data_IF_705997473520
#
_entry.id   IF_705997473520
#
_cell.length_a   1.000
_cell.length_b   1.000
_cell.length_c   1.000
_cell.angle_alpha   90.00
_cell.angle_beta   90.00
_cell.angle_gamma   90.00
#
_symmetry.space_group_name_H-M   'P 1'
#
loop_
_entity.id
_entity.type
_entity.pdbx_description
1 polymer ?
#
# COMPACT_ATOMS: atom_id res chain seq x y z
N UNK A 1 -9.24 -0.98 -18.17
CA UNK A 1 -9.06 -2.61 -17.85
C UNK A 1 -9.03 -2.47 -16.36
N UNK A 2 -10.06 -3.45 -15.64
CA UNK A 2 -10.74 -3.42 -14.65
C UNK A 2 -10.34 -4.70 -14.00
N UNK A 3 -9.62 -4.79 -12.96
CA UNK A 3 -8.81 -5.78 -12.58
C UNK A 3 -8.95 -6.23 -11.50
N UNK A 4 -10.02 -5.55 -10.62
CA UNK A 4 -10.36 -5.90 -9.17
C UNK A 4 -11.78 -5.83 -9.02
N UNK A 5 -12.43 -6.73 -8.11
CA UNK A 5 -13.64 -6.21 -6.96
C UNK A 5 -13.39 -5.20 -6.43
N UNK A 6 -13.66 -3.99 -7.37
CA UNK A 6 -12.99 -2.70 -6.81
C UNK A 6 -13.34 -2.51 -5.64
N UNK A 7 -14.47 -2.47 -5.08
CA UNK A 7 -15.03 -2.34 -3.43
C UNK A 7 -14.60 -3.01 -2.81
N UNK A 8 -14.51 -4.46 -2.86
CA UNK A 8 -14.06 -5.75 -1.83
C UNK A 8 -12.22 -5.45 -1.66
N UNK A 9 -11.54 -5.42 -3.01
CA UNK A 9 -10.04 -5.27 -2.86
C UNK A 9 -9.89 -3.68 -1.81
N UNK A 10 -10.44 -3.29 -1.37
CA UNK A 10 -10.60 -1.77 -0.68
C UNK A 10 -10.31 -1.90 0.81
N UNK A 11 -11.26 -2.97 1.24
CA UNK A 11 -10.78 -3.88 2.80
C UNK A 11 -9.55 -4.35 2.84
N UNK A 12 -8.83 -4.88 1.66
CA UNK A 12 -7.13 -5.45 1.97
C UNK A 12 -6.22 -3.96 2.24
N UNK A 13 -5.20 -5.08 3.11
CA UNK A 13 -4.37 -4.15 3.65
C UNK A 13 -3.42 -3.83 2.76
N UNK A 14 -2.90 -4.92 2.13
CA UNK A 14 -1.57 -4.83 0.94
C UNK A 14 -2.32 -5.29 -0.24
N UNK A 15 -2.13 -5.16 -1.18
CA UNK A 15 -1.98 -5.44 -2.47
C UNK A 15 -0.80 -6.26 -3.35
N UNK A 16 0.13 -6.79 -3.83
CA UNK A 16 0.73 -7.07 -4.62
C UNK A 16 0.98 -7.70 -5.88
N UNK A 17 1.26 -6.12 -6.88
CA UNK A 17 0.58 -6.24 -8.00
C UNK A 17 1.87 -6.69 -8.76
N UNK A 18 1.44 -7.63 -10.10
CA UNK A 18 2.85 -7.74 -11.21
C UNK A 18 2.13 -6.93 -12.13
N UNK A 19 3.27 -6.38 -13.09
CA UNK A 19 2.91 -5.95 -14.25
C UNK A 19 1.80 -5.13 -14.79
N UNK A 20 1.84 -4.11 -13.25
CA UNK A 20 1.44 -2.81 -13.78
C UNK A 20 1.20 -1.97 -14.39
N UNK A 21 -0.30 -1.36 -15.00
CA UNK A 21 0.01 -0.42 -15.93
C UNK A 21 0.94 1.02 -15.47
N UNK A 22 2.35 1.48 -16.32
CA UNK A 22 3.37 2.69 -15.99
C UNK A 22 2.80 3.68 -16.94
N UNK A 23 2.72 4.59 -16.06
CA UNK A 23 2.31 5.99 -16.98
C UNK A 23 3.93 6.41 -17.55
N UNK A 24 3.97 6.55 -18.46
CA UNK A 24 5.22 6.72 -19.35
C UNK A 24 5.64 8.52 -19.42
N UNK A 25 4.68 8.93 -19.18
CA UNK A 25 4.77 10.54 -19.22
C UNK A 25 4.90 11.42 -17.48
N UNK A 26 5.10 10.44 -16.46
CA UNK A 26 5.44 11.16 -15.53
C UNK A 26 7.12 11.12 -15.19
N UNK A 27 7.71 11.93 -14.50
CA UNK A 27 8.87 11.56 -14.04
C UNK A 27 9.06 11.87 -12.53
N UNK A 28 9.21 11.00 -11.93
CA UNK A 28 9.79 9.75 -11.74
C UNK A 28 8.62 8.55 -12.31
N UNK A 29 8.79 7.64 -13.01
CA UNK A 29 7.21 6.63 -13.66
C UNK A 29 6.77 6.59 -12.21
N UNK A 30 5.02 6.36 -12.91
CA UNK A 30 4.73 6.29 -11.85
C UNK A 30 3.22 5.26 -12.60
N UNK A 31 2.07 4.71 -11.29
CA UNK A 31 1.12 3.58 -11.74
C UNK A 31 -0.07 4.33 -10.70
N UNK A 32 -0.96 4.23 -11.65
CA UNK A 32 -2.77 4.57 -10.71
C UNK A 32 -3.60 3.50 -10.79
N UNK A 33 -4.40 3.22 -9.95
CA UNK A 33 -5.88 2.55 -9.86
C UNK A 33 -6.79 3.73 -9.45
N UNK A 34 -7.48 3.99 -10.80
CA UNK A 34 -8.34 5.19 -10.41
C UNK A 34 -9.42 4.37 -9.79
N UNK A 35 -9.84 3.30 -10.18
CA UNK A 35 -11.12 2.12 -9.02
C UNK A 35 -11.13 2.22 -7.57
N UNK A 36 -9.44 2.17 -7.11
CA UNK A 36 -9.05 2.34 -5.73
C UNK A 36 -9.33 3.59 -5.03
N UNK A 37 -9.84 4.51 -5.56
CA UNK A 37 -10.20 5.85 -5.27
C UNK A 37 -9.19 6.70 -4.33
N UNK A 38 -7.77 6.23 -4.29
CA UNK A 38 -6.66 6.85 -3.54
C UNK A 38 -6.90 6.31 -2.22
N UNK A 39 -7.15 5.27 -2.13
CA UNK A 39 -7.43 4.06 -0.62
C UNK A 39 -6.40 4.08 -0.60
N UNK A 40 -4.79 4.05 -1.41
CA UNK A 40 -3.66 3.18 -1.11
C UNK A 40 -2.49 4.38 -1.14
N UNK A 41 -1.46 3.60 -0.34
CA UNK A 41 0.06 4.31 -1.10
C UNK A 41 0.59 3.80 -1.68
N UNK A 42 0.85 4.08 -3.30
CA UNK A 42 1.59 3.71 -3.75
C UNK A 42 2.87 3.13 -3.92
N UNK A 43 3.78 2.32 -4.27
CA UNK A 43 5.04 1.90 -3.97
C UNK A 43 5.33 1.10 -5.05
N UNK A 44 6.22 2.38 -6.20
CA UNK A 44 6.79 1.83 -6.98
C UNK A 44 8.28 2.40 -6.98
N UNK A 45 8.95 1.18 -7.24
CA UNK A 45 10.35 1.90 -7.58
C UNK A 45 10.79 3.03 -8.28
N UNK A 46 11.14 4.35 -7.81
CA UNK A 46 11.57 5.41 -8.28
C UNK A 46 12.28 5.04 -9.77
N UNK A 47 11.80 5.59 -10.73
CA UNK A 47 12.86 5.26 -11.93
C UNK A 47 12.66 6.31 -12.98
N UNK A 48 13.63 7.10 -13.52
CA UNK A 48 13.48 7.97 -14.52
C UNK A 48 12.89 7.25 -15.60
N UNK A 49 11.92 8.80 -16.57
CA UNK A 49 11.31 8.23 -17.63
C UNK A 49 11.99 7.47 -18.66
N UNK A 50 13.40 8.68 -18.95
CA UNK A 50 14.40 7.57 -19.67
C UNK A 50 14.55 5.89 -19.68
N UNK A 51 14.48 5.45 -18.47
CA UNK A 51 15.07 4.44 -18.15
C UNK A 51 13.44 3.43 -18.33
N UNK A 52 12.58 4.25 -19.42
CA UNK A 52 11.05 3.03 -19.26
C UNK A 52 11.26 1.83 -19.82
N UNK A 53 12.12 1.49 -20.10
CA UNK A 53 12.64 0.08 -20.81
C UNK A 53 13.01 -0.68 -19.54
N UNK A 54 13.48 -0.06 -18.54
CA UNK A 54 13.86 -1.11 -16.97
C UNK A 54 12.56 -0.58 -16.28
N UNK A 55 11.37 -0.22 -17.08
CA UNK A 55 10.64 0.04 -15.78
C UNK A 55 10.40 -0.58 -14.85
N UNK A 56 9.86 -0.61 -13.49
CA UNK A 56 8.88 -1.46 -12.00
C UNK A 56 8.34 -2.79 -12.79
N UNK A 57 8.13 -3.43 -12.60
CA UNK A 57 7.03 -4.93 -13.15
C UNK A 57 6.44 -5.31 -11.68
N UNK A 58 7.21 -4.90 -10.71
CA UNK A 58 6.32 -5.04 -9.32
C UNK A 58 6.22 -4.43 -8.73
N UNK A 59 5.06 -4.03 -7.80
CA UNK A 59 4.41 -2.96 -6.93
C UNK A 59 4.24 -3.30 -5.98
N UNK A 60 3.78 -2.46 -4.56
CA UNK A 60 3.13 -2.88 -3.39
C UNK A 60 2.26 -1.71 -3.36
N UNK A 61 0.51 -1.70 -3.26
CA UNK A 61 -0.19 -1.01 -3.04
C UNK A 61 -0.88 -0.82 -1.53
N UNK A 62 -0.18 -0.39 -0.57
CA UNK A 62 -0.44 -0.37 1.02
C UNK A 62 -1.80 0.26 1.41
N UNK A 63 -2.96 -0.11 1.98
CA UNK A 63 -4.39 0.57 2.48
C UNK A 63 -3.51 1.65 3.43
N UNK A 64 -4.37 2.47 3.21
CA UNK A 64 -3.79 4.18 3.93
C UNK A 64 -4.14 3.87 5.23
N UNK A 65 -4.98 2.66 6.16
CA UNK A 65 -5.62 2.65 6.85
C UNK A 65 -4.32 1.66 7.90
N UNK A 66 -3.37 1.10 7.20
CA UNK A 66 -2.01 0.81 8.22
C UNK A 66 -1.18 1.74 8.66
N UNK A 67 -0.56 1.96 10.01
CA UNK A 67 0.12 3.21 10.37
C UNK A 67 1.34 2.83 9.60
N UNK A 68 1.77 4.45 8.99
CA UNK A 68 2.77 4.46 8.03
C UNK A 68 4.36 4.71 8.69
N UNK A 69 4.30 4.30 10.27
CA UNK A 69 5.31 3.98 11.06
C UNK A 69 5.43 2.41 11.17
N UNK A 70 4.69 1.46 10.59
CA UNK A 70 4.51 0.11 10.81
C UNK A 70 5.15 -0.24 9.89
N UNK A 71 5.51 -0.01 8.81
CA UNK A 71 5.63 -0.36 7.35
C UNK A 71 6.76 0.03 6.83
N UNK A 72 7.46 -0.19 5.98
CA UNK A 72 8.60 0.23 4.96
C UNK A 72 9.16 -0.67 3.57
N UNK A 73 9.58 -0.16 2.74
CA UNK A 73 9.81 -0.85 1.43
C UNK A 73 11.12 -1.11 1.37
N UNK A 74 11.78 -1.89 0.68
CA UNK A 74 13.29 -1.98 0.03
C UNK A 74 12.71 -2.87 -1.86
N UNK A 75 13.32 -1.57 -2.27
CA UNK A 75 13.52 -1.80 -3.69
C UNK A 75 14.76 -2.89 -4.20
N UNK A 76 14.57 -4.00 -4.66
CA UNK A 76 16.28 -4.71 -4.88
C UNK A 76 16.27 -4.72 -6.51
N UNK A 77 15.30 -4.46 -7.37
CA UNK A 77 15.46 -4.57 -8.48
C UNK A 77 14.41 -4.30 -9.33
N UNK A 78 13.90 -4.09 -10.80
CA UNK A 78 12.75 -4.05 -11.47
C UNK A 78 10.90 -5.49 -10.99
N UNK A 79 12.15 -6.48 -10.52
CA UNK A 79 11.35 -7.16 -10.50
C UNK A 79 11.03 -8.04 -8.96
N UNK A 80 11.88 -7.30 -7.94
CA UNK A 80 11.66 -7.65 -6.54
C UNK A 80 11.47 -6.42 -5.81
N UNK A 81 10.21 -6.67 -5.16
CA UNK A 81 10.60 -5.66 -3.85
C UNK A 81 10.24 -6.20 -2.48
N UNK A 82 10.74 -6.18 -1.34
CA UNK A 82 10.19 -6.34 0.09
C UNK A 82 8.93 -5.33 0.55
N UNK A 83 7.80 -5.86 1.27
CA UNK A 83 7.22 -4.50 2.16
C UNK A 83 7.87 -5.57 3.34
N UNK A 84 8.46 -4.84 4.39
CA UNK A 84 8.84 -5.21 6.22
C UNK A 84 7.46 -4.46 6.33
N UNK A 85 6.80 -5.25 7.41
CA UNK A 85 6.01 -5.23 8.21
C UNK A 85 6.13 -5.16 9.66
N UNK A 86 6.36 -4.44 10.24
CA UNK A 86 6.28 -4.47 11.93
C UNK A 86 5.13 -4.46 12.38
N UNK A 87 4.74 -5.61 12.96
CA UNK A 87 3.64 -6.15 13.81
C UNK A 87 4.07 -5.92 15.16
N UNK A 88 2.85 -5.43 16.26
CA UNK A 88 2.70 -5.12 17.49
C UNK A 88 3.41 -6.99 18.33
N UNK A 89 2.68 -7.48 17.97
CA UNK A 89 2.78 -8.96 18.62
C UNK A 89 3.44 -10.21 18.30
N UNK A 90 3.82 -9.89 16.41
CA UNK A 90 4.97 -11.00 16.14
C UNK A 90 5.64 -10.71 14.89
N UNK A 91 6.42 -9.86 15.87
CA UNK A 91 7.97 -9.26 14.94
C UNK A 91 7.79 -8.33 13.26
N UNK A 92 8.39 -8.82 12.71
CA UNK A 92 8.89 -8.08 11.52
C UNK A 92 8.67 -9.25 10.69
N UNK A 93 7.81 -9.21 9.52
CA UNK A 93 7.07 -10.09 8.41
C UNK A 93 7.57 -8.99 7.19
N UNK A 94 8.17 -10.21 6.13
CA UNK A 94 8.96 -9.82 4.73
C UNK A 94 8.18 -10.53 4.27
N UNK A 95 7.34 -9.53 3.34
CA UNK A 95 6.45 -9.83 2.11
C UNK A 95 7.45 -9.69 0.90
N UNK A 96 7.55 -10.35 -0.15
CA UNK A 96 8.70 -10.17 -1.47
C UNK A 96 7.40 -10.25 -2.47
N UNK A 97 7.30 -9.30 -3.38
CA UNK A 97 6.40 -9.32 -4.66
C UNK A 97 7.56 -9.77 -5.43
N UNK A 98 7.81 -10.73 -6.41
CA UNK A 98 8.64 -11.24 -7.20
C UNK A 98 7.65 -11.64 -8.55
N UNK A 99 8.23 -10.85 -9.39
CA UNK A 99 8.28 -11.34 -10.84
C UNK A 99 9.05 -12.48 -11.74
N UNK A 100 8.88 -13.26 -11.45
CA UNK A 100 9.93 -13.95 -12.46
C UNK A 100 9.70 -14.59 -13.61
N UNK A 101 10.24 -13.78 -14.45
CA UNK A 101 10.49 -14.19 -15.82
C UNK A 101 10.46 -15.54 -16.01
N UNK A 102 9.73 -16.29 -17.20
CA UNK A 102 9.66 -17.56 -17.77
C UNK A 102 11.25 -18.27 -18.57
N UNK A 103 11.29 -18.99 -18.28
CA UNK A 103 12.52 -20.00 -18.88
C UNK A 103 13.02 -19.45 -20.45
N UNK A 104 12.32 -18.99 -21.01
CA UNK A 104 12.12 -18.63 -22.35
C UNK A 104 12.77 -17.31 -22.76
N UNK A 105 12.77 -16.73 -21.72
CA UNK A 105 13.33 -15.14 -21.38
C UNK A 105 15.16 -15.37 -21.33
N UNK A 106 15.84 -14.07 -22.22
CA UNK A 106 17.10 -14.23 -22.18
C UNK A 106 17.86 -13.33 -20.58
N UNK A 107 16.87 -13.42 -20.09
CA UNK A 107 17.35 -12.19 -18.55
C UNK A 107 17.30 -13.43 -17.40
N UNK A 108 18.56 -13.10 -16.44
CA UNK A 108 18.80 -14.09 -15.38
C UNK A 108 17.40 -14.35 -14.69
N UNK A 109 17.42 -15.18 -13.99
CA UNK A 109 16.37 -16.07 -13.30
C UNK A 109 16.46 -14.60 -11.47
N UNK A 110 15.32 -14.43 -11.17
CA UNK A 110 15.23 -13.36 -10.39
C UNK A 110 15.93 -14.26 -8.43
N UNK A 111 15.84 -15.51 -9.26
CA UNK A 111 16.12 -16.66 -7.64
C UNK A 111 16.88 -16.24 -6.63
N UNK A 112 18.47 -15.91 -7.46
CA UNK A 112 19.50 -15.08 -6.74
C UNK A 112 19.17 -14.17 -6.13
N UNK A 113 18.30 -13.30 -6.67
CA UNK A 113 18.17 -12.02 -5.88
C UNK A 113 17.09 -12.31 -4.66
N UNK A 114 16.15 -13.25 -5.12
CA UNK A 114 15.69 -13.15 -3.53
C UNK A 114 16.03 -14.35 -3.11
N UNK A 115 16.89 -15.15 -2.89
CA UNK A 115 17.90 -15.84 -1.97
C UNK A 115 18.66 -14.79 -1.07
N UNK A 116 18.76 -13.29 -2.09
CA UNK A 116 19.71 -12.20 -0.89
C UNK A 116 19.08 -11.56 -0.39
N UNK A 117 17.46 -11.26 -0.72
CA UNK A 117 16.57 -10.70 -0.08
C UNK A 117 16.05 -11.52 1.02
N UNK A 118 16.24 -12.89 1.04
CA UNK A 118 15.57 -13.68 2.60
C UNK A 118 16.81 -14.16 3.30
N UNK A 119 18.00 -13.64 2.97
CA UNK A 119 18.68 -14.11 4.26
C UNK A 119 18.66 -13.27 5.59
N UNK A 120 18.47 -14.29 6.65
CA UNK A 120 19.29 -15.58 6.22
C UNK A 120 17.90 -16.86 5.64
N UNK A 121 18.05 -17.61 5.52
CA UNK A 121 17.35 -18.57 4.26
C UNK A 121 16.13 -19.25 5.40
N UNK A 122 14.85 -19.08 5.44
CA UNK A 122 13.79 -19.98 5.79
C UNK A 122 13.57 -20.79 4.60
N UNK A 123 12.73 -21.82 5.99
CA UNK A 123 12.19 -22.93 5.06
C UNK A 123 11.00 -22.65 4.85
N UNK A 124 10.74 -22.55 3.90
CA UNK A 124 9.30 -22.44 3.15
C UNK A 124 8.26 -23.28 2.84
N UNK A 125 6.64 -23.23 3.20
CA UNK A 125 5.92 -24.07 2.90
C UNK A 125 4.82 -23.19 1.41
N UNK A 126 4.49 -23.88 0.50
CA UNK A 126 3.37 -23.33 -0.09
C UNK A 126 2.20 -23.27 0.47
N UNK A 127 1.56 -21.90 0.00
CA UNK A 127 0.15 -22.01 0.86
C UNK A 127 -0.71 -22.44 -0.57
N UNK A 128 -0.89 -21.99 -1.14
CA UNK A 128 -1.72 -21.93 -2.35
C UNK A 128 -1.65 -23.33 -3.15
N UNK A 129 -2.60 -24.21 -2.80
CA UNK A 129 -2.57 -25.92 -3.20
C UNK A 129 -1.85 -26.01 -4.35
N UNK A 130 -1.21 -27.48 -4.40
CA UNK A 130 -0.60 -27.62 -5.60
C UNK A 130 -1.32 -27.75 -6.73
N UNK A 131 -1.12 -27.56 -7.67
CA UNK A 131 -2.42 -27.48 -9.34
C UNK A 131 -3.45 -26.33 -9.35
N UNK A 132 -3.82 -25.53 -8.24
CA UNK A 132 -4.43 -24.13 -8.08
C UNK A 132 -4.69 -23.42 -9.36
N UNK A 133 -5.33 -23.44 -10.48
CA UNK A 133 -5.43 -22.75 -11.83
C UNK A 133 -5.48 -21.42 -11.42
N UNK A 134 -4.03 -20.19 -11.81
CA UNK A 134 -3.64 -19.23 -11.03
C UNK A 134 -3.74 -18.93 -13.23
N UNK A 135 -3.85 -19.24 -13.75
CA UNK A 135 -3.41 -18.57 -15.21
C UNK A 135 -4.72 -19.22 -16.34
N UNK A 136 -5.27 -18.63 -17.22
CA UNK A 136 -6.41 -19.43 -17.76
C UNK A 136 -6.69 -18.08 -19.11
N UNK A 137 -6.44 -18.77 -20.67
CA UNK A 137 -6.41 -18.74 -21.71
C UNK A 137 -7.04 -19.51 -22.30
N UNK A 138 -8.07 -19.09 -23.06
CA UNK A 138 -9.01 -19.94 -24.29
C UNK A 138 -8.28 -21.26 -24.63
N UNK A 139 -7.16 -21.59 -24.28
CA UNK A 139 -6.54 -23.01 -24.69
C UNK A 139 -5.78 -23.52 -23.65
N UNK A 140 -5.74 -22.70 -22.91
CA UNK A 140 -4.48 -22.85 -21.34
C UNK A 140 -4.72 -22.96 -20.51
N UNK A 141 -4.44 -23.75 -19.43
CA UNK A 141 -4.70 -23.31 -17.96
C UNK A 141 -3.25 -24.08 -17.27
N UNK A 142 -2.70 -23.24 -16.54
CA UNK A 142 -1.59 -22.86 -15.48
C UNK A 142 -1.15 -22.79 -14.38
N UNK A 143 -0.37 -23.22 -13.21
CA UNK A 143 -0.43 -22.75 -12.03
C UNK A 143 0.76 -21.97 -12.03
N UNK A 144 0.97 -20.53 -12.39
CA UNK A 144 2.09 -19.68 -12.73
C UNK A 144 2.14 -18.76 -11.40
N UNK A 145 1.24 -18.40 -10.52
CA UNK A 145 1.32 -18.03 -9.58
C UNK A 145 1.21 -18.32 -8.50
N UNK A 146 2.18 -18.09 -7.35
CA UNK A 146 2.27 -19.13 -6.32
C UNK A 146 2.20 -18.16 -4.46
N UNK A 147 2.20 -18.89 -3.52
CA UNK A 147 2.41 -18.02 -2.68
C UNK A 147 3.01 -19.02 -1.47
N UNK A 148 4.19 -18.58 -0.73
CA UNK A 148 5.09 -19.19 -0.10
C UNK A 148 5.03 -18.35 0.98
N UNK A 149 5.26 -18.83 2.25
CA UNK A 149 5.52 -18.41 3.49
C UNK A 149 5.92 -19.39 4.75
N UNK A 150 7.30 -18.38 5.43
CA UNK A 150 7.72 -19.31 6.75
C UNK A 150 7.04 -20.02 7.27
N UNK A 151 7.54 -21.16 7.96
CA UNK A 151 6.57 -22.16 8.91
C UNK A 151 5.88 -21.51 9.96
N UNK A 152 6.37 -20.25 10.59
CA UNK A 152 5.59 -19.39 11.36
C UNK A 152 4.40 -18.92 10.98
N UNK A 153 4.66 -18.53 9.73
CA UNK A 153 3.71 -17.52 9.29
C UNK A 153 2.65 -18.52 8.59
N UNK A 154 3.04 -19.77 8.10
CA UNK A 154 1.90 -20.70 7.46
C UNK A 154 1.14 -20.95 8.29
N UNK A 155 1.95 -20.87 9.99
CA UNK A 155 0.63 -21.89 11.06
C UNK A 155 -0.56 -21.15 11.44
N UNK A 156 -0.36 -19.70 10.74
CA UNK A 156 -1.12 -18.55 11.08
C UNK A 156 -2.15 -17.95 9.48
N UNK A 157 -2.21 -19.10 8.43
CA UNK A 157 -3.12 -18.74 7.55
C UNK A 157 -4.62 -18.92 7.87
N UNK A 158 -5.11 -18.13 7.92
CA UNK A 158 -7.21 -18.40 7.59
C UNK A 158 -7.62 -18.84 6.31
N UNK A 159 -6.48 -18.38 5.28
CA UNK A 159 -7.34 -18.66 3.92
C UNK A 159 -6.17 -18.45 2.81
N UNK A 160 -5.89 -19.13 2.22
CA UNK A 160 -5.40 -18.56 0.78
C UNK A 160 -5.40 -19.70 -0.66
N UNK A 161 -6.37 -18.75 -0.91
CA UNK A 161 -7.04 -18.85 -2.62
C UNK A 161 -7.35 -18.03 -3.68
N UNK A 162 -7.54 -18.57 -4.62
CA UNK A 162 -8.18 -17.35 -5.73
C UNK A 162 -9.10 -16.54 -6.08
N UNK A 163 -9.58 -15.26 -6.74
CA UNK A 163 -11.12 -14.96 -6.37
C UNK A 163 -11.27 -14.87 -8.04
N UNK A 164 -12.05 -16.28 -8.12
CA UNK A 164 -12.48 -16.01 -9.83
C UNK A 164 -13.76 -15.04 -9.70
N UNK A 165 -14.15 -14.74 -8.90
CA UNK A 165 -15.07 -13.28 -8.84
C UNK A 165 -14.87 -12.25 -9.54
N UNK A 166 -13.63 -12.06 -9.01
CA UNK A 166 -12.65 -10.77 -9.39
C UNK A 166 -11.70 -10.64 -10.75
N UNK A 167 -12.22 -12.17 -12.03
CA UNK A 167 -11.34 -12.28 -12.46
C UNK A 167 -11.95 -11.70 -13.57
N UNK A 168 -12.04 -10.13 -14.10
CA UNK A 168 -12.30 -10.02 -15.36
C UNK A 168 -12.59 -9.67 -16.52
N UNK A 169 -11.37 -11.03 -17.14
CA UNK A 169 -11.24 -11.18 -18.53
C UNK A 169 -9.27 -10.44 -18.48
N UNK A 170 -8.86 -10.70 -17.20
CA UNK A 170 -7.53 -10.93 -17.05
C UNK A 170 -7.03 -12.15 -17.77
N UNK A 171 -6.09 -12.84 -17.68
CA UNK A 171 -5.26 -14.14 -18.19
C UNK A 171 -4.92 -14.58 -16.99
N UNK A 172 -4.44 -13.78 -15.81
CA UNK A 172 -4.46 -14.44 -14.50
C UNK A 172 -5.39 -14.07 -13.34
N UNK A 173 -5.72 -15.28 -12.58
CA UNK A 173 -6.54 -14.64 -11.72
C UNK A 173 -5.78 -14.55 -10.16
N UNK A 174 -6.44 -13.48 -9.76
CA UNK A 174 -5.89 -13.01 -8.30
C UNK A 174 -5.87 -13.90 -7.39
N UNK A 175 -5.04 -13.89 -6.29
CA UNK A 175 -4.82 -14.78 -5.33
C UNK A 175 -5.12 -14.10 -3.65
N UNK A 176 -6.05 -14.48 -2.92
CA UNK A 176 -6.28 -13.62 -1.92
C UNK A 176 -5.71 -14.44 -0.38
N UNK A 177 -4.93 -14.36 0.49
CA UNK A 177 -3.93 -14.42 1.64
C UNK A 177 -4.32 -13.71 2.85
N UNK A 178 -5.22 -14.90 3.61
CA UNK A 178 -5.67 -13.95 5.03
C UNK A 178 -4.74 -14.54 6.40
N UNK A 179 -3.92 -13.65 7.11
CA UNK A 179 -3.33 -14.44 7.71
C UNK A 179 -3.98 -13.67 9.32
N UNK A 180 -3.85 -14.84 10.39
CA UNK A 180 -4.14 -14.05 11.76
C UNK A 180 -2.63 -13.53 12.26
N UNK A 181 -3.18 -12.05 12.12
CA UNK A 181 -2.48 -11.26 12.48
C UNK A 181 -2.48 -10.14 13.07
N UNK A 182 -2.58 -9.54 13.83
CA UNK A 182 -2.98 -7.75 14.69
C UNK A 182 -1.84 -6.89 13.53
N UNK A 183 -2.81 -6.16 12.48
CA UNK A 183 -2.23 -5.15 12.26
C UNK A 183 -2.22 -3.90 13.01
N UNK A 184 -1.19 -2.84 12.62
CA UNK A 184 -1.36 -1.81 13.47
C UNK A 184 -2.01 -0.67 12.55
N UNK A 185 -3.68 -0.09 12.46
CA UNK A 185 -4.11 0.53 11.58
C UNK A 185 -4.33 1.61 12.76
N UNK A 186 -4.00 2.52 11.92
CA UNK A 186 -4.70 4.16 12.34
C UNK A 186 -6.29 3.95 12.35
N UNK A 187 -6.43 4.85 13.57
CA UNK A 187 -7.71 5.50 13.67
C UNK A 187 -8.32 5.89 12.29
N UNK A 188 -9.58 5.56 12.21
CA UNK A 188 -10.13 6.38 10.92
C UNK A 188 -9.68 7.87 10.58
N UNK A 189 -8.96 8.22 9.78
CA UNK A 189 -8.65 9.32 9.32
C UNK A 189 -9.84 9.80 9.43
N UNK A 190 -10.67 10.83 10.17
CA UNK A 190 -12.21 11.88 10.30
C UNK A 190 -11.57 13.01 9.43
N UNK A 191 -11.77 12.90 7.86
CA UNK A 191 -12.21 13.73 7.07
C UNK A 191 -12.80 14.60 7.16
N UNK A 192 -12.18 15.98 7.35
CA UNK A 192 -12.76 17.37 7.27
C UNK A 192 -13.54 17.82 5.92
N UNK A 193 -14.97 17.94 5.67
CA UNK A 193 -15.48 18.40 4.92
C UNK A 193 -15.10 19.84 4.23
N UNK A 194 -14.46 20.56 4.29
CA UNK A 194 -13.67 21.81 4.10
C UNK A 194 -14.72 22.51 2.77
N UNK A 195 -15.08 22.33 1.95
CA UNK A 195 -16.50 22.79 1.51
C UNK A 195 -17.71 22.86 1.98
N UNK A 196 -17.73 22.17 3.22
CA UNK A 196 -19.08 22.63 3.75
C UNK A 196 -18.51 22.62 5.41
N UNK A 197 -17.97 23.39 5.50
CA UNK A 197 -17.58 24.20 6.60
C UNK A 197 -18.32 25.75 6.74
N UNK A 198 -19.04 25.73 8.33
CA UNK A 198 -19.75 26.38 8.18
C UNK A 198 -18.81 27.70 8.68
N UNK A 199 -18.38 28.58 7.37
CA UNK A 199 -17.70 29.90 7.84
C UNK A 199 -17.34 30.82 8.56
N UNK A 200 -18.90 31.42 8.87
CA UNK A 200 -19.44 32.28 9.68
C UNK A 200 -19.66 31.85 11.49
N UNK A 201 -19.31 30.22 11.85
CA UNK A 201 -18.80 29.83 12.61
C UNK A 201 -17.72 30.09 13.29
N UNK A 202 -17.24 29.06 11.89
CA UNK A 202 -15.35 29.02 12.30
C UNK A 202 -14.91 30.40 12.44
N UNK A 203 -14.81 31.73 11.92
CA UNK A 203 -14.73 32.79 12.01
C UNK A 203 -14.74 33.82 13.23
N UNK A 204 -16.85 33.22 13.48
CA UNK A 204 -16.97 33.63 15.09
C UNK A 204 -16.05 33.03 16.48
N UNK A 205 -15.73 31.67 16.08
CA UNK A 205 -15.00 30.84 17.12
C UNK A 205 -13.62 31.36 17.27
N UNK A 206 -13.02 31.94 15.66
CA UNK A 206 -11.76 31.92 15.83
C UNK A 206 -11.38 33.42 16.57
N UNK A 207 -12.50 34.17 16.52
CA UNK A 207 -12.20 35.35 17.08
C UNK A 207 -12.66 35.57 19.37
N UNK A 208 -13.63 34.33 19.42
CA UNK A 208 -14.06 33.78 20.58
C UNK A 208 -12.63 33.25 21.05
N UNK A 209 -11.99 33.06 20.78
CA UNK A 209 -10.44 32.14 20.71
C UNK A 209 -9.54 33.43 21.12
N UNK A 210 -9.67 34.46 20.68
CA UNK A 210 -8.48 35.75 21.00
C UNK A 210 -7.19 35.15 20.68
N UNK A 211 -7.21 34.41 19.44
CA UNK A 211 -6.19 33.84 19.03
C UNK A 211 -4.14 34.82 18.37
N UNK A 212 -4.75 36.42 18.48
CA UNK A 212 -4.34 37.15 17.99
C UNK A 212 -2.84 37.21 19.29
N UNK A 213 -1.83 36.69 19.29
CA UNK A 213 -0.32 36.69 20.10
C UNK A 213 -0.46 38.46 20.24
N UNK A 214 0.04 38.86 21.63
CA UNK A 214 -0.13 39.92 22.29
C UNK A 214 1.90 40.93 22.15
N UNK A 215 2.38 39.88 21.91
CA UNK A 215 3.68 40.73 21.68
C UNK A 215 4.48 38.93 21.37
N UNK A 216 5.56 39.46 20.08
CA UNK A 216 6.55 38.61 19.35
C UNK A 216 7.61 38.76 19.72
N UNK A 217 8.48 38.89 20.62
CA UNK A 217 9.55 39.48 20.74
C UNK A 217 10.79 38.58 20.86
N UNK A 218 10.90 37.22 20.86
CA UNK A 218 11.91 36.06 21.04
C UNK A 218 11.28 34.96 20.24
N UNK A 219 12.23 33.91 20.10
CA UNK A 219 11.63 32.65 19.45
C UNK A 219 11.14 31.92 20.25
N UNK A 220 10.78 31.65 21.58
CA UNK A 220 10.03 30.99 22.54
C UNK A 220 8.47 31.73 22.24
N UNK A 221 8.38 32.91 22.03
CA UNK A 221 7.20 33.67 22.27
C UNK A 221 6.71 33.34 20.76
N UNK A 222 7.15 33.02 19.37
CA UNK A 222 7.37 32.55 18.68
C UNK A 222 6.47 31.56 18.53
N UNK A 223 7.13 30.74 18.92
CA UNK A 223 6.47 29.27 19.01
C UNK A 223 5.31 28.84 20.16
N UNK A 224 5.13 29.68 20.68
CA UNK A 224 4.01 29.76 21.37
C UNK A 224 3.00 30.53 20.95
N UNK A 225 3.11 31.42 19.96
CA UNK A 225 2.00 31.90 19.00
C UNK A 225 1.81 30.94 17.92
N UNK A 226 2.63 30.37 17.58
CA UNK A 226 2.22 29.29 16.49
C UNK A 226 1.85 28.22 17.06
N UNK A 227 2.04 27.63 18.22
CA UNK A 227 1.20 26.55 18.92
C UNK A 227 -0.20 26.65 19.25
N UNK A 228 -0.69 28.04 19.95
CA UNK A 228 -1.66 28.62 20.06
C UNK A 228 -2.80 28.74 18.66
N UNK A 229 -2.18 29.23 17.83
CA UNK A 229 -2.64 29.83 16.52
C UNK A 229 -3.23 28.06 15.89
N UNK A 230 -2.30 27.22 16.01
CA UNK A 230 -2.87 25.64 15.48
C UNK A 230 -3.51 25.01 16.43
N UNK A 231 -3.50 25.51 17.46
CA UNK A 231 -4.57 25.02 18.35
C UNK A 231 -5.96 25.47 18.42
N UNK A 232 -6.30 26.88 18.41
CA UNK A 232 -7.38 27.67 17.84
C UNK A 232 -8.07 27.09 16.11
N UNK A 233 -7.15 27.33 15.45
CA UNK A 233 -7.40 26.79 14.12
C UNK A 233 -8.14 25.02 13.98
N UNK A 234 -7.13 24.37 14.84
CA UNK A 234 -8.01 22.89 15.03
C UNK A 234 -9.33 22.73 15.80
N UNK A 235 -9.54 23.89 16.83
CA UNK A 235 -10.43 23.60 17.49
C UNK A 235 -12.06 24.24 16.94
N UNK A 236 -11.78 25.30 16.50
CA UNK A 236 -12.79 26.12 15.52
C UNK A 236 -13.06 24.82 14.52
N UNK A 237 -12.23 24.73 13.48
CA UNK A 237 -12.52 23.60 12.61
C UNK A 237 -13.34 22.13 12.88
N UNK A 238 -13.01 22.20 14.56
CA UNK A 238 -13.44 21.07 14.94
C UNK A 238 -14.92 20.85 15.17
N UNK A 239 -15.40 22.20 15.54
CA UNK A 239 -16.81 22.28 15.75
C UNK A 239 -17.61 23.02 14.56
N UNK A 240 -16.92 23.79 13.54
CA UNK A 240 -17.64 24.31 12.23
C UNK A 240 -17.70 23.24 11.22
N UNK A 241 -16.40 22.59 11.06
CA UNK A 241 -16.32 21.68 9.73
C UNK A 241 -17.06 20.24 10.00
N UNK A 242 -18.05 19.76 9.41
CA UNK A 242 -18.91 18.61 9.61
C UNK A 242 -17.86 17.62 8.71
N UNK A 243 -17.26 16.17 9.36
CA UNK A 243 -16.29 15.10 8.69
C UNK A 243 -17.65 14.92 7.86
N UNK A 244 -16.40 13.42 7.06
CA UNK A 244 -17.05 12.63 6.06
C UNK A 244 -16.93 11.03 6.85
#
# INVERSE_FOLDING_TARGET
MYLFGESEVQNYDILAIQESYINKHTDPLTTYSLALKGSFHILLQPTPKEEYKKRPRVCFYVNRGLDLATWEVQYHNRDLSTLILHTAAHGTIHIHNIYNLGVNSNEESIISALQTAMAPRAQLEQLLPPGTITYERVNAKSTIDLVWASHNLANRVVSCDTKLEWWYGADHVPISTQFDLTAIHVPPLVRKQWNATDWDLFLKLMDIYNWHPRELNDNEAINEAIHYLVETINQAAEQATPTK
#
